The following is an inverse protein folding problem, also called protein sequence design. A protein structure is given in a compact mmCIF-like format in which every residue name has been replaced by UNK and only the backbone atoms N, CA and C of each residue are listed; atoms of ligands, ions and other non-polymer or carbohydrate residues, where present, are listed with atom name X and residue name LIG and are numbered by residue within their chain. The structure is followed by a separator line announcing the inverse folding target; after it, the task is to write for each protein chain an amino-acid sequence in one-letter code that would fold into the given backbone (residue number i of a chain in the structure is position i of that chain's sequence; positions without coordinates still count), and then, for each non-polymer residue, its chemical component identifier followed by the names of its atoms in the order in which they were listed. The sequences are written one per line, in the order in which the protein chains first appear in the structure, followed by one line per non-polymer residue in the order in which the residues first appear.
data_IF_075166433232
#
_entry.id   IF_075166433232
#
_cell.length_a   1.000
_cell.length_b   1.000
_cell.length_c   1.000
_cell.angle_alpha   90.00
_cell.angle_beta   90.00
_cell.angle_gamma   90.00
#
_symmetry.space_group_name_H-M   'P 1'
#
loop_
_entity.id
_entity.type
_entity.pdbx_description
1 polymer ?
#
# COMPACT_ATOMS: atom_id res chain seq x y z
N UNK A 1 -33.32 -33.56 -6.98
CA UNK A 1 -33.90 -32.95 -6.17
C UNK A 1 -32.72 -31.20 -5.70
N UNK A 2 -33.50 -30.03 -6.27
CA UNK A 2 -33.00 -28.31 -6.46
C UNK A 2 -32.10 -28.52 -5.00
N UNK A 3 -30.99 -27.91 -5.60
CA UNK A 3 -29.99 -27.70 -4.61
C UNK A 3 -30.94 -25.71 -4.05
N UNK A 4 -30.90 -25.51 -2.79
CA UNK A 4 -31.79 -24.22 -2.36
C UNK A 4 -30.48 -23.47 -1.67
N UNK A 5 -30.11 -22.59 -2.89
CA UNK A 5 -29.00 -22.02 -2.27
C UNK A 5 -29.47 -20.52 -1.23
N UNK A 6 -30.04 -20.48 -1.00
CA UNK A 6 -31.14 -19.24 -0.26
C UNK A 6 -30.28 -19.27 1.08
N UNK A 7 -29.10 -20.49 1.53
CA UNK A 7 -29.02 -20.38 3.08
C UNK A 7 -27.65 -20.03 2.74
N UNK A 8 -26.76 -19.68 1.76
CA UNK A 8 -25.94 -19.42 1.70
C UNK A 8 -25.11 -17.69 2.49
N UNK A 9 -25.02 -18.01 3.75
CA UNK A 9 -24.78 -16.53 4.55
C UNK A 9 -23.39 -16.44 4.15
N UNK A 10 -23.43 -15.18 3.19
CA UNK A 10 -22.39 -14.43 2.66
C UNK A 10 -21.34 -14.39 3.60
N UNK A 11 -19.95 -14.79 3.51
CA UNK A 11 -18.56 -15.12 4.86
C UNK A 11 -18.58 -13.68 4.25
N UNK A 12 -18.86 -12.82 4.84
CA UNK A 12 -17.99 -11.09 5.23
C UNK A 12 -16.53 -11.54 5.72
N UNK A 13 -16.21 -11.56 5.20
CA UNK A 13 -14.37 -11.42 5.28
C UNK A 13 -14.19 -10.05 5.49
N UNK A 14 -14.32 -9.75 6.37
CA UNK A 14 -13.93 -8.61 7.29
C UNK A 14 -13.21 -8.21 8.32
N UNK A 15 -12.53 -8.87 8.13
CA UNK A 15 -11.11 -8.99 9.57
C UNK A 15 -9.78 -7.79 8.10
N UNK A 16 -9.86 -6.97 8.02
CA UNK A 16 -8.76 -6.18 7.36
C UNK A 16 -8.11 -6.16 9.22
N UNK A 17 -6.91 -7.23 9.76
CA UNK A 17 -6.33 -6.56 10.38
C UNK A 17 -6.57 -4.82 11.25
N UNK A 18 -7.01 -4.33 11.72
CA UNK A 18 -7.06 -2.85 12.39
C UNK A 18 -5.22 -2.98 12.37
N UNK A 19 -5.02 -1.82 11.69
CA UNK A 19 -3.34 -1.73 11.97
C UNK A 19 -3.07 -1.48 13.11
N UNK A 20 -1.45 -2.50 13.64
CA UNK A 20 -1.61 -1.80 14.54
C UNK A 20 -0.48 -0.82 14.59
N UNK A 21 -1.35 -0.20 15.77
CA UNK A 21 -0.44 1.47 16.02
C UNK A 21 0.81 0.97 15.60
N UNK A 22 2.09 2.29 14.72
CA UNK A 22 3.07 1.97 14.75
C UNK A 22 3.39 0.95 13.45
N UNK A 23 2.73 0.16 13.25
CA UNK A 23 2.76 -0.95 11.63
C UNK A 23 3.59 0.28 10.30
N UNK A 24 4.71 -0.16 9.90
CA UNK A 24 5.19 0.24 9.03
C UNK A 24 5.45 -0.39 7.80
N UNK A 25 4.95 0.09 6.27
CA UNK A 25 4.79 -0.77 5.22
C UNK A 25 5.91 -0.40 4.43
N UNK A 26 6.33 -0.78 3.71
CA UNK A 26 7.17 -0.48 2.06
C UNK A 26 6.51 -0.17 1.27
N UNK A 27 6.41 0.70 1.04
CA UNK A 27 6.06 1.71 -0.29
C UNK A 27 6.51 1.87 -1.32
N UNK A 28 6.55 1.69 -2.85
CA UNK A 28 7.08 1.94 -3.82
C UNK A 28 6.16 3.54 -4.27
N UNK A 29 6.91 4.36 -4.60
CA UNK A 29 6.59 5.40 -4.70
C UNK A 29 7.28 6.05 -6.16
N UNK A 30 6.59 6.03 -6.82
CA UNK A 30 6.51 7.22 -8.08
C UNK A 30 6.12 8.99 -7.84
N UNK A 31 6.87 9.91 -8.41
CA UNK A 31 7.05 11.12 -8.67
C UNK A 31 6.56 11.31 -9.99
N UNK A 32 5.75 12.51 -9.93
CA UNK A 32 5.51 13.29 -10.94
C UNK A 32 6.60 13.65 -11.91
N UNK A 33 6.63 14.01 -13.07
CA UNK A 33 7.92 14.85 -13.79
C UNK A 33 8.47 15.75 -13.45
N UNK A 34 9.84 15.74 -13.27
CA UNK A 34 9.99 17.26 -12.37
C UNK A 34 10.06 17.76 -10.39
N UNK A 35 9.10 16.55 -10.62
CA UNK A 35 8.63 16.33 -8.47
C UNK A 35 9.76 16.10 -8.19
N UNK A 36 9.89 16.92 -6.55
CA UNK A 36 11.25 16.81 -6.02
C UNK A 36 10.36 16.00 -4.86
N UNK A 37 11.28 15.17 -4.17
CA UNK A 37 10.80 13.93 -3.01
C UNK A 37 10.54 14.81 -2.08
N UNK A 38 9.32 14.23 -1.20
CA UNK A 38 8.83 14.85 -0.05
C UNK A 38 9.90 14.62 1.08
N UNK A 39 10.48 15.70 1.73
CA UNK A 39 11.22 15.51 3.07
C UNK A 39 10.93 14.98 4.17
N UNK A 40 9.47 14.32 4.27
CA UNK A 40 8.37 13.53 5.36
C UNK A 40 8.97 12.18 4.79
N UNK A 41 9.24 11.62 3.67
CA UNK A 41 9.68 10.47 3.16
C UNK A 41 11.39 10.18 2.96
N UNK A 42 11.72 9.10 3.74
CA UNK A 42 12.71 9.19 3.95
C UNK A 42 13.14 7.70 2.68
N UNK A 43 13.81 7.56 1.83
CA UNK A 43 14.22 6.52 1.00
C UNK A 43 14.66 5.61 1.48
N UNK A 44 14.24 4.25 1.03
CA UNK A 44 15.09 3.19 1.81
C UNK A 44 16.13 2.58 0.52
N UNK A 45 15.13 2.84 -0.90
CA UNK A 45 16.25 2.33 -2.23
C UNK A 45 15.34 2.95 -3.05
N UNK A 46 16.57 3.68 -3.85
CA UNK A 46 16.23 4.43 -5.58
C UNK A 46 16.01 3.35 -6.34
N UNK A 47 15.35 3.12 -7.31
CA UNK A 47 15.11 2.18 -8.09
C UNK A 47 15.42 2.88 -9.45
N UNK A 48 15.27 4.26 -9.70
CA UNK A 48 15.34 5.34 -11.02
C UNK A 48 14.91 6.65 -10.04
N UNK A 49 15.42 7.89 -11.56
CA UNK A 49 15.06 9.00 -10.93
C UNK A 49 13.68 9.20 -10.89
N UNK A 50 13.18 9.71 -9.87
CA UNK A 50 11.28 9.38 -9.57
C UNK A 50 11.07 8.59 -9.26
N UNK A 51 11.35 7.54 -8.52
CA UNK A 51 11.07 5.66 -8.60
C UNK A 51 11.60 5.14 -7.06
N UNK A 52 11.23 5.33 -6.22
CA UNK A 52 12.00 4.43 -4.73
C UNK A 52 10.57 3.84 -3.49
N UNK A 53 11.80 3.00 -3.45
CA UNK A 53 10.90 2.58 -2.29
C UNK A 53 11.28 3.56 -1.12
N UNK A 54 10.27 3.62 -0.31
CA UNK A 54 10.09 3.82 1.42
C UNK A 54 9.66 3.22 2.21
N UNK A 55 9.77 3.35 3.60
CA UNK A 55 9.16 2.66 4.86
C UNK A 55 8.82 3.77 5.31
N UNK A 56 7.36 3.94 4.87
CA UNK A 56 6.44 4.43 6.14
C UNK A 56 5.67 4.22 6.86
N UNK A 57 4.69 4.66 8.21
CA UNK A 57 3.75 4.62 8.99
C UNK A 57 2.58 4.15 7.88
N UNK A 58 1.56 3.38 8.17
CA UNK A 58 0.48 3.54 7.52
C UNK A 58 -0.41 4.15 7.67
N UNK A 59 -0.64 5.22 8.95
CA UNK A 59 -1.26 6.37 9.02
C UNK A 59 -1.02 7.43 8.09
N UNK A 60 0.22 7.23 7.66
CA UNK A 60 0.83 8.16 6.41
C UNK A 60 0.95 8.13 5.14
N UNK A 61 0.14 6.42 4.87
CA UNK A 61 -0.40 6.29 3.46
C UNK A 61 -1.12 7.36 2.51
N UNK A 62 -1.86 7.21 3.75
CA UNK A 62 -3.12 8.02 2.68
C UNK A 62 -2.47 10.15 2.72
N UNK A 63 -1.87 10.49 3.22
CA UNK A 63 -0.97 11.67 2.99
C UNK A 63 -0.24 10.88 2.20
N UNK A 64 0.39 10.19 1.66
CA UNK A 64 1.34 10.20 0.23
C UNK A 64 0.52 9.98 -0.72
N UNK A 65 -0.61 9.21 -1.14
CA UNK A 65 -1.16 9.15 -1.99
C UNK A 65 -2.26 10.57 -2.39
N UNK A 66 -2.41 11.75 -1.41
CA UNK A 66 -2.89 12.69 -1.81
C UNK A 66 -1.84 13.72 -1.79
N UNK A 67 -0.68 13.74 -1.84
CA UNK A 67 0.38 14.62 -2.17
C UNK A 67 0.56 14.33 -3.55
N UNK A 68 0.81 16.02 -3.79
CA UNK A 68 0.70 16.31 -5.63
C UNK A 68 2.15 16.05 -6.04
N UNK A 69 3.22 16.05 -4.93
CA UNK A 69 4.64 15.63 -5.83
C UNK A 69 4.58 13.78 -6.49
N UNK A 70 3.20 13.15 -5.73
CA UNK A 70 3.21 11.68 -5.98
C UNK A 70 2.43 11.49 -7.10
N UNK A 71 2.74 10.31 -8.20
CA UNK A 71 2.02 10.02 -9.41
C UNK A 71 1.51 8.65 -9.16
N UNK A 72 2.33 8.26 -8.34
CA UNK A 72 1.42 6.67 -7.59
C UNK A 72 2.12 6.02 -7.13
N UNK A 73 1.40 5.08 -6.16
CA UNK A 73 1.75 4.53 -4.34
C UNK A 73 1.55 3.57 -4.36
N UNK A 74 2.71 2.31 -4.29
CA UNK A 74 1.82 0.98 -4.41
C UNK A 74 2.32 -0.10 -3.14
N UNK A 75 1.47 -0.59 -2.45
CA UNK A 75 2.15 -0.94 -1.71
C UNK A 75 2.52 -3.03 -1.69
N UNK A 76 4.12 -2.47 -1.17
CA UNK A 76 5.04 -3.82 -1.54
C UNK A 76 4.43 -5.27 -0.76
N UNK A 77 3.82 -6.17 -1.65
CA UNK A 77 3.45 -7.50 -1.22
C UNK A 77 4.18 -7.98 -0.91
N UNK A 78 4.19 -9.25 0.04
CA UNK A 78 5.12 -10.16 0.09
C UNK A 78 4.74 -10.92 -1.36
N UNK A 79 5.49 -11.25 -2.07
CA UNK A 79 5.35 -12.40 -3.33
C UNK A 79 4.71 -13.86 -2.35
N UNK A 80 3.19 -14.36 -2.93
CA UNK A 80 3.19 -15.67 -2.54
C UNK A 80 4.11 -16.62 -2.59
N UNK A 81 4.48 -17.28 -1.56
CA UNK A 81 5.33 -18.31 -0.83
C UNK A 81 4.97 -19.45 -2.06
N UNK A 82 5.36 -20.02 -3.50
CA UNK A 82 5.24 -21.18 -4.08
C UNK A 82 6.26 -21.67 -2.75
N UNK A 83 5.42 -22.42 -2.62
CA UNK A 83 5.97 -23.78 -1.94
C UNK A 83 5.27 -25.57 -2.37
#
# INVERSE_FOLDING_TARGET
MPIDLRSLKKLDFSAAPAPVSGERVVVLVKLCEGAERPDYIAARADISPGLFSAEIPLDKLQQLEADPAVESVELSRRLPNIS
#
